data_IF_244993238624
#
_entry.id   IF_244993238624
#
_cell.length_a   1.000
_cell.length_b   1.000
_cell.length_c   1.000
_cell.angle_alpha   90.00
_cell.angle_beta   90.00
_cell.angle_gamma   90.00
#
_symmetry.space_group_name_H-M   'P 1'
#
loop_
_entity.id
_entity.type
_entity.pdbx_description
1 polymer ?
#
# COMPACT_ATOMS: atom_id res chain seq x y z
N UNK A 1 -23.27 8.88 -32.66
CA UNK A 1 -23.82 8.79 -31.20
C UNK A 1 -22.62 8.65 -30.65
N UNK A 2 -22.67 9.71 -29.79
CA UNK A 2 -20.70 10.24 -29.13
C UNK A 2 -21.81 9.48 -27.21
N UNK A 3 -20.64 8.67 -26.85
CA UNK A 3 -20.99 7.86 -25.56
C UNK A 3 -20.36 9.34 -24.72
N UNK A 4 -20.96 9.91 -24.34
CA UNK A 4 -20.51 10.48 -22.95
C UNK A 4 -20.17 9.90 -21.86
N UNK A 5 -18.91 9.39 -21.43
CA UNK A 5 -18.81 8.66 -20.33
C UNK A 5 -18.97 9.54 -18.62
N UNK A 6 -19.90 9.59 -18.18
CA UNK A 6 -19.63 10.23 -16.38
C UNK A 6 -19.05 9.88 -15.86
N UNK A 7 -17.78 10.69 -15.60
CA UNK A 7 -16.78 10.85 -14.87
C UNK A 7 -17.41 10.77 -13.30
N UNK A 8 -17.29 10.00 -12.66
CA UNK A 8 -17.25 9.43 -11.38
C UNK A 8 -16.65 11.13 -10.79
N UNK A 9 -17.18 11.93 -10.47
CA UNK A 9 -16.86 13.31 -10.27
C UNK A 9 -16.51 12.93 -8.32
N UNK A 10 -15.15 12.58 -7.61
CA UNK A 10 -15.31 11.90 -6.91
C UNK A 10 -15.54 13.23 -5.64
N UNK A 11 -16.46 12.96 -4.63
CA UNK A 11 -16.88 14.16 -3.92
C UNK A 11 -15.89 14.92 -2.74
N UNK A 12 -15.73 16.09 -3.12
CA UNK A 12 -14.46 16.64 -2.54
C UNK A 12 -14.85 16.69 -1.02
N UNK A 13 -13.82 16.77 -0.02
CA UNK A 13 -14.27 16.95 1.32
C UNK A 13 -14.77 18.31 1.43
N UNK A 14 -15.83 18.47 2.08
CA UNK A 14 -16.59 19.59 2.78
C UNK A 14 -15.95 19.99 3.82
N UNK A 15 -14.96 20.96 4.29
CA UNK A 15 -14.68 21.26 5.83
C UNK A 15 -15.56 22.24 6.57
N UNK A 16 -15.88 21.63 7.83
CA UNK A 16 -17.40 22.74 8.36
C UNK A 16 -16.55 22.96 10.03
N UNK A 17 -15.95 24.28 10.76
CA UNK A 17 -15.69 24.71 11.84
C UNK A 17 -16.43 25.01 12.37
N UNK A 18 -16.68 24.87 13.62
CA UNK A 18 -17.26 25.50 14.79
C UNK A 18 -16.39 26.38 15.79
N UNK A 19 -16.49 27.33 15.22
CA UNK A 19 -15.80 28.41 16.49
C UNK A 19 -16.38 28.20 18.05
N UNK A 20 -15.10 28.22 18.93
CA UNK A 20 -15.56 28.83 20.48
C UNK A 20 -16.53 29.47 21.00
N UNK A 21 -17.39 30.32 20.22
CA UNK A 21 -18.53 31.09 20.14
C UNK A 21 -19.67 30.49 19.48
N UNK A 22 -19.67 29.71 18.93
CA UNK A 22 -20.97 28.71 18.32
C UNK A 22 -21.03 29.24 16.83
N UNK A 23 -20.04 30.61 16.55
CA UNK A 23 -20.27 30.59 14.73
C UNK A 23 -19.67 29.58 13.81
N UNK A 24 -20.36 29.23 12.77
CA UNK A 24 -19.63 27.99 12.00
C UNK A 24 -19.03 28.50 10.66
N UNK A 25 -18.31 27.84 10.22
CA UNK A 25 -17.33 28.63 8.72
C UNK A 25 -17.30 27.28 8.12
N UNK A 26 -17.69 27.90 7.06
CA UNK A 26 -17.56 26.50 5.70
C UNK A 26 -16.93 26.78 4.71
N UNK A 27 -15.64 25.68 4.75
CA UNK A 27 -14.98 26.16 3.30
C UNK A 27 -15.33 25.99 2.15
N UNK A 28 -15.32 26.22 1.21
CA UNK A 28 -15.99 26.01 0.15
C UNK A 28 -14.70 25.23 -1.05
N UNK A 29 -14.61 23.85 -1.40
CA UNK A 29 -13.60 22.69 -1.70
C UNK A 29 -13.71 23.33 -3.65
N UNK A 30 -14.11 24.24 -3.81
CA UNK A 30 -13.82 24.90 -5.30
C UNK A 30 -13.22 26.44 -5.14
N UNK A 31 -12.75 26.80 -3.71
CA UNK A 31 -11.99 27.88 -3.61
C UNK A 31 -10.86 27.91 -3.98
N UNK A 32 -9.82 28.28 -4.77
CA UNK A 32 -8.43 28.31 -5.09
C UNK A 32 -7.38 29.01 -3.51
N UNK A 33 -8.11 28.41 -1.93
CA UNK A 33 -7.28 29.04 -1.16
C UNK A 33 -6.32 28.25 -0.51
N UNK A 34 -5.25 29.23 -0.12
CA UNK A 34 -4.39 27.90 0.46
C UNK A 34 -4.47 27.30 1.85
N UNK A 35 -5.31 27.70 2.43
CA UNK A 35 -5.99 26.45 3.45
C UNK A 35 -6.41 25.72 2.91
N UNK A 36 -7.26 25.97 1.87
CA UNK A 36 -7.84 24.09 1.42
C UNK A 36 -6.98 23.43 0.63
N UNK A 37 -5.59 24.15 0.63
CA UNK A 37 -4.96 22.44 0.15
C UNK A 37 -3.78 22.26 0.97
N UNK A 38 -3.60 22.98 2.16
CA UNK A 38 -3.07 22.78 3.58
C UNK A 38 -4.14 21.53 3.82
N UNK A 39 -5.17 21.61 4.30
CA UNK A 39 -6.71 20.90 4.59
C UNK A 39 -6.19 19.40 3.64
N UNK A 40 -6.50 19.39 2.39
CA UNK A 40 -6.35 18.47 1.20
C UNK A 40 -4.86 17.33 1.68
N UNK A 41 -3.55 18.35 2.21
CA UNK A 41 -2.62 17.79 2.11
C UNK A 41 -2.45 16.94 3.46
N UNK A 42 -3.27 17.30 4.74
CA UNK A 42 -2.89 17.10 6.25
C UNK A 42 -4.41 15.34 5.62
N UNK A 43 -5.46 15.83 5.24
CA UNK A 43 -6.38 14.49 5.36
C UNK A 43 -5.76 13.55 4.22
N UNK A 44 -4.38 13.73 3.27
CA UNK A 44 -4.13 12.93 2.18
C UNK A 44 -2.23 11.78 2.96
N UNK A 45 -1.80 13.07 4.26
CA UNK A 45 -0.97 12.61 5.11
C UNK A 45 -1.25 11.71 6.18
N UNK A 46 -2.73 11.98 6.84
CA UNK A 46 -3.77 10.95 7.82
C UNK A 46 -3.85 9.75 7.18
N UNK A 47 -4.54 9.79 6.01
CA UNK A 47 -4.93 8.60 5.34
C UNK A 47 -3.48 7.86 4.73
N UNK A 48 -2.55 8.13 4.63
CA UNK A 48 -1.11 7.36 4.17
C UNK A 48 -0.79 7.00 5.80
N UNK A 49 -0.91 7.33 6.47
CA UNK A 49 -0.30 7.65 8.12
C UNK A 49 -0.92 6.07 8.44
N UNK A 50 -2.50 5.72 8.47
CA UNK A 50 -3.12 5.18 8.58
C UNK A 50 -2.71 3.61 7.62
N UNK A 51 -2.51 3.90 6.53
CA UNK A 51 -1.92 3.29 5.55
C UNK A 51 -0.22 2.62 5.95
N UNK A 52 0.27 2.96 6.02
CA UNK A 52 1.37 2.54 6.64
C UNK A 52 1.07 1.76 8.10
N UNK A 53 0.66 2.45 9.01
CA UNK A 53 0.50 1.40 9.82
C UNK A 53 -0.47 0.08 10.02
N UNK A 54 -1.45 0.56 9.24
CA UNK A 54 -2.40 -0.96 8.31
C UNK A 54 -1.34 -2.20 7.92
N UNK A 55 -0.64 -1.36 7.06
CA UNK A 55 0.71 -2.08 6.51
C UNK A 55 1.71 -3.05 7.56
N UNK A 56 1.59 -1.92 8.32
CA UNK A 56 2.69 -2.59 9.18
C UNK A 56 2.45 -3.20 10.64
N UNK A 57 0.94 -3.51 10.63
CA UNK A 57 0.19 -4.74 11.51
C UNK A 57 0.71 -5.68 11.17
N UNK A 58 1.08 -6.96 12.42
CA UNK A 58 1.11 -7.76 11.95
C UNK A 58 -0.65 -8.71 11.92
N UNK A 59 -0.96 -9.22 10.80
CA UNK A 59 -2.04 -9.28 10.68
C UNK A 59 -2.64 -10.50 11.63
N UNK A 60 -1.95 -11.29 11.60
CA UNK A 60 -2.02 -12.59 12.41
C UNK A 60 -1.93 -12.28 13.82
N UNK A 61 -1.25 -11.00 14.58
CA UNK A 61 -1.67 -11.04 15.76
C UNK A 61 -3.12 -10.18 16.17
N UNK A 62 -3.04 -8.95 14.97
CA UNK A 62 -4.65 -8.40 15.29
C UNK A 62 -5.95 -9.07 15.43
N UNK A 63 -5.67 -10.54 14.59
CA UNK A 63 -6.54 -11.52 14.59
C UNK A 63 -6.90 -12.16 16.07
N UNK A 64 -5.36 -12.65 16.18
CA UNK A 64 -5.67 -13.13 18.03
C UNK A 64 -6.35 -12.47 18.71
N UNK A 65 -5.71 -11.32 18.39
CA UNK A 65 -6.37 -9.95 19.43
C UNK A 65 -8.03 -9.52 19.44
N UNK A 66 -8.40 -9.65 18.14
CA UNK A 66 -10.10 -9.44 17.93
C UNK A 66 -11.02 -10.31 18.69
N UNK A 67 -9.78 -12.06 18.14
CA UNK A 67 -10.94 -13.10 18.84
C UNK A 67 -10.61 -13.27 20.14
N UNK A 68 -9.88 -12.90 21.20
CA UNK A 68 -9.77 -12.76 22.61
C UNK A 68 -10.41 -11.64 23.01
N UNK A 69 -10.62 -10.39 22.59
CA UNK A 69 -11.34 -9.35 22.83
C UNK A 69 -12.79 -9.82 22.57
N UNK A 70 -13.36 -10.66 21.70
CA UNK A 70 -14.89 -10.73 21.65
C UNK A 70 -15.06 -12.58 22.07
N UNK A 71 -14.18 -12.98 22.87
CA UNK A 71 -14.65 -14.44 23.44
C UNK A 71 -13.46 -14.59 24.56
N UNK A 72 -13.17 -13.80 26.00
CA UNK A 72 -11.70 -14.09 26.30
C UNK A 72 -12.14 -15.55 27.10
N UNK A 73 -13.10 -15.70 27.70
CA UNK A 73 -13.02 -16.90 28.34
C UNK A 73 -12.71 -18.39 27.33
N UNK A 74 -12.82 -18.26 26.26
CA UNK A 74 -12.42 -19.73 25.35
C UNK A 74 -10.77 -19.00 25.02
N UNK A 75 -9.90 -18.35 25.83
CA UNK A 75 -7.99 -18.06 25.33
C UNK A 75 -7.88 -18.53 26.70
N UNK A 76 -7.02 -19.35 27.47
CA UNK A 76 -6.30 -19.40 28.14
C UNK A 76 -5.16 -18.55 28.44
N UNK A 77 -5.10 -17.90 27.92
CA UNK A 77 -3.80 -16.41 27.52
C UNK A 77 -4.21 -15.74 26.86
N UNK A 78 -3.67 -14.52 27.14
CA UNK A 78 -4.09 -13.17 26.64
C UNK A 78 -2.99 -13.66 25.34
N UNK A 79 -3.30 -12.91 23.73
CA UNK A 79 -2.20 -12.69 22.65
C UNK A 79 -1.14 -12.18 23.07
N UNK A 80 -1.62 -10.95 24.06
CA UNK A 80 -0.10 -10.32 24.47
C UNK A 80 0.63 -10.93 25.68
N UNK A 81 0.60 -12.20 25.70
CA UNK A 81 1.99 -13.14 26.71
C UNK A 81 2.42 -13.81 25.49
N UNK A 82 1.76 -13.88 24.27
CA UNK A 82 2.21 -14.86 23.30
C UNK A 82 3.38 -13.93 22.37
N UNK A 83 3.74 -12.61 22.91
CA UNK A 83 4.36 -11.41 22.43
C UNK A 83 5.90 -12.10 23.31
N UNK A 84 7.01 -12.70 22.37
CA UNK A 84 8.16 -13.32 22.83
C UNK A 84 8.56 -11.97 22.54
N UNK A 85 9.37 -10.87 23.59
CA UNK A 85 10.43 -9.89 23.13
C UNK A 85 11.91 -10.45 22.87
N UNK A 86 12.25 -10.72 21.92
CA UNK A 86 13.56 -11.88 21.41
C UNK A 86 14.36 -10.99 20.83
N UNK A 87 13.76 -9.36 21.14
CA UNK A 87 15.00 -8.48 20.55
C UNK A 87 16.16 -7.82 21.53
N UNK A 88 16.07 -8.70 22.95
CA UNK A 88 17.35 -8.40 23.62
C UNK A 88 17.34 -10.14 23.84
N UNK A 89 16.77 -11.18 23.38
CA UNK A 89 17.65 -12.32 23.01
C UNK A 89 18.83 -12.32 22.37
N UNK A 90 19.92 -12.69 22.82
CA UNK A 90 21.31 -12.59 22.68
C UNK A 90 21.45 -13.96 21.57
N UNK A 91 20.72 -14.74 21.47
CA UNK A 91 21.04 -15.49 20.40
C UNK A 91 20.18 -15.21 19.19
N UNK A 92 19.04 -14.58 19.20
CA UNK A 92 19.00 -13.32 18.07
C UNK A 92 19.61 -12.85 17.71
N UNK A 93 20.19 -12.12 18.50
CA UNK A 93 21.36 -11.01 18.22
C UNK A 93 22.12 -11.74 17.51
N UNK A 94 23.19 -12.77 17.60
CA UNK A 94 24.18 -13.25 17.51
C UNK A 94 23.99 -14.03 16.12
N UNK A 95 23.08 -14.78 16.04
CA UNK A 95 22.51 -15.79 15.26
C UNK A 95 21.56 -15.81 14.36
N UNK A 96 20.80 -14.56 14.38
CA UNK A 96 19.71 -14.31 13.15
C UNK A 96 20.38 -14.02 12.04
N UNK A 97 21.14 -14.89 11.50
CA UNK A 97 21.50 -15.39 9.65
C UNK A 97 19.78 -16.07 9.44
N UNK A 98 18.66 -14.52 9.71
CA UNK A 98 17.75 -14.73 8.47
C UNK A 98 17.97 -15.30 7.09
N UNK A 99 18.41 -16.62 6.57
CA UNK A 99 18.60 -16.67 5.50
C UNK A 99 17.56 -17.33 4.86
N UNK A 100 16.33 -16.63 5.51
CA UNK A 100 14.84 -16.38 4.95
C UNK A 100 15.43 -15.66 3.66
N UNK A 101 15.61 -15.98 2.67
CA UNK A 101 15.03 -15.31 1.56
C UNK A 101 13.91 -14.29 1.15
N UNK A 102 13.95 -12.91 1.49
CA UNK A 102 12.97 -11.81 1.63
C UNK A 102 12.40 -12.18 0.29
N UNK A 103 11.48 -11.79 0.26
CA UNK A 103 10.01 -11.84 -0.73
C UNK A 103 10.62 -10.72 -1.89
N UNK A 104 11.32 -9.56 -1.44
CA UNK A 104 12.30 -9.09 -2.37
C UNK A 104 13.42 -9.64 -3.40
N UNK A 105 14.24 -10.33 -2.56
CA UNK A 105 14.97 -11.29 -2.95
C UNK A 105 15.21 -12.45 -3.81
N UNK A 106 13.53 -13.03 -3.92
CA UNK A 106 13.00 -13.95 -4.32
C UNK A 106 12.41 -13.16 -5.61
N UNK A 107 12.08 -12.00 -5.37
CA UNK A 107 11.29 -11.46 -6.63
C UNK A 107 12.61 -10.35 -7.67
N UNK A 108 13.58 -10.09 -7.24
CA UNK A 108 14.88 -9.71 -7.85
C UNK A 108 15.32 -10.56 -8.96
N UNK A 109 15.61 -12.20 -8.29
CA UNK A 109 16.19 -12.99 -8.71
C UNK A 109 14.96 -13.37 -10.16
N UNK A 110 14.03 -13.10 -9.98
CA UNK A 110 12.98 -13.47 -11.31
C UNK A 110 12.70 -12.00 -12.21
N UNK A 111 13.06 -10.95 -11.80
CA UNK A 111 12.98 -9.83 -12.90
C UNK A 111 14.14 -10.03 -14.04
N UNK A 112 15.35 -10.63 -13.83
CA UNK A 112 15.81 -11.16 -14.97
C UNK A 112 15.43 -12.26 -16.37
N UNK A 113 14.42 -12.70 -15.67
CA UNK A 113 13.35 -13.74 -16.45
C UNK A 113 12.38 -13.15 -17.37
N UNK A 114 12.11 -11.69 -17.04
CA UNK A 114 11.43 -11.08 -18.22
C UNK A 114 11.46 -10.91 -19.22
N UNK A 115 10.93 -10.22 -20.15
CA UNK A 115 11.16 -9.88 -21.20
C UNK A 115 12.15 -8.40 -20.74
N UNK A 116 12.87 -7.86 -21.85
CA UNK A 116 13.36 -6.28 -21.82
C UNK A 116 12.48 -4.96 -21.31
N UNK A 117 11.10 -5.67 -22.37
CA UNK A 117 10.29 -4.16 -22.14
C UNK A 117 9.63 -4.16 -20.77
N UNK A 118 9.41 -4.92 -20.35
CA UNK A 118 8.63 -5.30 -18.71
C UNK A 118 9.84 -5.10 -17.41
N UNK A 119 11.09 -5.68 -17.91
CA UNK A 119 12.41 -4.96 -16.60
C UNK A 119 12.23 -3.57 -16.74
N UNK A 120 12.61 -2.83 -17.95
CA UNK A 120 12.40 -1.59 -17.80
C UNK A 120 11.45 -0.92 -17.54
N UNK A 121 10.04 -1.31 -17.46
CA UNK A 121 8.88 -1.30 -16.96
C UNK A 121 9.21 -1.18 -15.27
N UNK A 122 9.18 -2.34 -15.07
CA UNK A 122 9.66 -2.31 -13.71
C UNK A 122 10.13 -1.58 -12.64
N UNK A 123 11.84 -1.27 -13.27
CA UNK A 123 12.56 -0.28 -12.87
C UNK A 123 12.09 0.95 -12.76
N UNK A 124 11.28 1.64 -14.15
CA UNK A 124 10.43 3.02 -13.66
C UNK A 124 9.17 3.18 -12.24
N UNK A 125 8.65 1.78 -12.27
CA UNK A 125 7.80 2.00 -11.51
C UNK A 125 8.32 1.89 -9.92
N UNK A 126 9.55 1.48 -10.11
CA UNK A 126 10.46 1.10 -8.53
C UNK A 126 11.01 2.65 -7.99
N UNK A 127 11.95 3.37 -9.36
CA UNK A 127 11.77 4.74 -9.01
C UNK A 127 10.85 5.68 -8.74
N UNK A 128 9.27 4.97 -8.53
CA UNK A 128 8.09 6.27 -8.11
C UNK A 128 7.51 6.87 -9.15
N UNK A 129 7.63 6.69 -10.75
CA UNK A 129 7.31 7.46 -11.57
C UNK A 129 5.76 7.00 -11.73
N UNK A 130 5.14 8.42 -11.88
CA UNK A 130 3.25 7.70 -11.89
C UNK A 130 3.39 7.26 -13.59
N UNK A 131 2.59 6.62 -13.86
CA UNK A 131 2.00 5.89 -14.61
C UNK A 131 1.83 6.74 -15.88
N UNK A 132 1.64 7.81 -15.54
CA UNK A 132 1.32 8.90 -17.06
C UNK A 132 2.34 9.74 -17.25
N UNK A 133 3.80 10.08 -16.50
CA UNK A 133 4.75 10.05 -16.66
C UNK A 133 5.70 9.16 -17.43
N UNK A 134 5.33 7.94 -17.12
CA UNK A 134 6.25 6.41 -17.86
C UNK A 134 4.90 6.28 -19.56
N UNK A 135 3.92 6.98 -19.15
CA UNK A 135 3.47 7.08 -20.85
C UNK A 135 4.50 7.87 -21.50
N UNK A 136 4.22 9.41 -21.35
CA UNK A 136 5.14 10.20 -21.84
C UNK A 136 6.58 9.23 -22.13
N UNK A 137 6.79 8.98 -21.11
CA UNK A 137 8.85 8.37 -21.80
C UNK A 137 8.60 7.36 -22.93
N UNK A 138 7.68 6.75 -23.05
CA UNK A 138 7.68 5.37 -23.72
C UNK A 138 7.03 6.06 -25.22
N UNK A 139 6.22 7.37 -25.08
CA UNK A 139 5.27 7.26 -26.27
C UNK A 139 4.44 6.80 -26.67
N UNK A 140 3.60 6.50 -25.03
CA UNK A 140 2.01 4.84 -25.17
C UNK A 140 1.00 5.82 -24.58
N UNK A 141 -0.26 5.14 -25.13
CA UNK A 141 -1.06 5.29 -23.96
C UNK A 141 -1.31 5.21 -22.34
N UNK A 142 -1.38 6.05 -21.69
CA UNK A 142 -1.57 5.55 -20.07
C UNK A 142 -2.35 4.09 -19.99
N UNK A 143 -3.06 3.77 -20.98
CA UNK A 143 -4.37 2.50 -20.84
C UNK A 143 -3.26 0.83 -21.54
N UNK A 144 -2.49 2.11 -22.49
CA UNK A 144 -1.64 0.47 -22.90
C UNK A 144 -0.51 0.36 -21.83
N UNK A 145 -0.22 1.09 -20.84
CA UNK A 145 1.47 0.99 -19.86
C UNK A 145 0.21 0.54 -18.31
N UNK A 146 -0.80 0.72 -17.86
CA UNK A 146 -1.61 -0.13 -17.17
C UNK A 146 -1.99 -2.01 -17.62
N UNK A 147 -2.37 -2.18 -19.05
CA UNK A 147 -1.75 -3.18 -19.87
C UNK A 147 -1.32 -3.88 -19.53
N UNK A 148 0.23 -3.28 -19.12
CA UNK A 148 1.62 -3.90 -19.65
C UNK A 148 1.80 -4.13 -17.92
N UNK A 149 1.54 -3.48 -17.33
CA UNK A 149 1.86 -3.54 -15.82
C UNK A 149 0.99 -4.78 -15.19
N UNK A 150 -0.24 -4.44 -15.54
CA UNK A 150 -1.38 -6.02 -15.38
C UNK A 150 -0.36 -6.90 -15.87
N UNK A 151 -0.22 -7.45 -17.02
CA UNK A 151 0.45 -8.72 -17.51
C UNK A 151 1.77 -8.83 -17.09
N UNK A 152 2.41 -7.72 -16.68
CA UNK A 152 3.56 -7.96 -16.19
C UNK A 152 3.57 -8.84 -14.16
N UNK A 153 3.06 -8.02 -14.14
CA UNK A 153 2.46 -8.98 -12.57
C UNK A 153 2.07 -10.16 -12.39
N UNK A 154 1.19 -10.01 -13.30
CA UNK A 154 0.73 -11.71 -13.86
C UNK A 154 1.83 -12.76 -14.31
N UNK A 155 2.64 -12.20 -15.06
CA UNK A 155 4.24 -12.95 -14.86
C UNK A 155 4.76 -13.35 -13.85
N UNK A 156 5.22 -12.25 -12.99
CA UNK A 156 5.92 -12.43 -11.94
C UNK A 156 5.20 -13.17 -10.70
N UNK A 157 3.64 -13.20 -10.64
CA UNK A 157 3.26 -14.04 -10.08
C UNK A 157 3.26 -15.88 -10.24
N UNK A 158 3.13 -16.15 -11.84
CA UNK A 158 3.48 -17.38 -12.22
C UNK A 158 4.80 -17.54 -12.28
N UNK A 159 5.87 -16.82 -12.34
CA UNK A 159 7.25 -17.25 -12.40
C UNK A 159 7.66 -17.54 -10.84
N UNK A 160 7.54 -16.86 -10.22
CA UNK A 160 7.43 -17.55 -8.72
C UNK A 160 6.92 -18.21 -7.70
N UNK A 161 5.70 -18.94 -8.25
CA UNK A 161 4.53 -19.88 -8.35
C UNK A 161 5.34 -21.16 -8.73
N UNK A 162 6.40 -21.03 -10.17
CA UNK A 162 7.24 -21.73 -10.34
C UNK A 162 8.25 -22.16 -10.06
N UNK A 163 9.06 -21.15 -9.45
CA UNK A 163 10.56 -21.24 -8.61
C UNK A 163 10.31 -21.70 -7.54
N UNK A 164 9.21 -20.90 -6.15
CA UNK A 164 9.33 -21.43 -4.72
C UNK A 164 8.24 -21.93 -4.77
N UNK A 165 7.26 -22.99 -5.15
CA UNK A 165 6.12 -22.86 -4.90
C UNK A 165 4.91 -22.33 -4.41
N UNK A 166 5.28 -20.82 -3.43
CA UNK A 166 4.82 -20.11 -2.58
C UNK A 166 3.47 -19.22 -3.46
N UNK A 167 2.67 -18.54 -3.43
CA UNK A 167 1.34 -17.27 -3.78
C UNK A 167 1.97 -15.96 -3.12
N UNK A 168 2.47 -15.74 -4.09
CA UNK A 168 2.31 -13.84 -3.44
C UNK A 168 0.97 -12.89 -3.92
N UNK A 169 0.45 -12.50 -3.04
CA UNK A 169 -0.63 -12.11 -2.50
C UNK A 169 -0.76 -10.54 -2.90
#
# INVERSE_FOLDING_TARGET
MANQRKSKTKNKPKYVYQLADGTRFKINPNENNELVTILREMDKSERLSDRYENEAKDQIFEHSKNQYHKKPDTFTNSPLDSIVDDNFSIENILFNDSNETKISDKVHSIIPLLKSDQQELWYLLCEGHKLVDIAKKLNISSEAVRSRVRKMKIKIKKLYQEKYGDYIN
#
